data_IF_375840990674
#
_entry.id   IF_375840990674
#
_cell.length_a   1.000
_cell.length_b   1.000
_cell.length_c   1.000
_cell.angle_alpha   90.00
_cell.angle_beta   90.00
_cell.angle_gamma   90.00
#
_symmetry.space_group_name_H-M   'P 1'
#
loop_
_entity.id
_entity.type
_entity.pdbx_description
1 polymer ?
#
# COMPACT_ATOMS: atom_id res chain seq x y z
N UNK A 1 -33.28 5.65 1.32
CA UNK A 1 -32.78 4.59 -0.03
C UNK A 1 -31.92 4.53 -0.36
N UNK A 2 -31.11 3.49 0.48
CA UNK A 2 -29.37 3.04 0.42
C UNK A 2 -28.99 3.03 -0.90
N UNK A 3 -27.67 3.90 -1.08
CA UNK A 3 -27.19 3.52 -2.23
C UNK A 3 -26.03 2.57 -2.04
N UNK A 4 -25.90 1.52 -2.87
CA UNK A 4 -25.31 0.31 -2.35
C UNK A 4 -23.93 0.91 -2.82
N UNK A 5 -23.05 0.48 -2.38
CA UNK A 5 -21.51 0.36 -2.59
C UNK A 5 -20.92 -0.29 -4.07
N UNK A 6 -21.20 0.25 -4.93
CA UNK A 6 -20.53 0.24 -6.46
C UNK A 6 -19.13 1.11 -5.88
N UNK A 7 -18.45 0.48 -5.02
CA UNK A 7 -16.96 1.36 -4.85
C UNK A 7 -16.40 0.00 -6.67
N UNK A 8 -16.46 0.94 -7.29
CA UNK A 8 -15.45 -0.08 -8.79
C UNK A 8 -14.09 -0.65 -7.86
N UNK A 9 -13.73 -2.04 -8.14
CA UNK A 9 -12.95 -2.87 -7.91
C UNK A 9 -11.42 -2.43 -8.51
N UNK A 10 -10.91 -1.16 -8.84
CA UNK A 10 -10.24 0.08 -9.05
C UNK A 10 -9.24 -1.00 -8.70
N UNK A 11 -8.30 -1.89 -9.41
CA UNK A 11 -6.89 -2.12 -9.58
C UNK A 11 -5.82 -0.68 -8.94
N UNK A 12 -6.09 -0.32 -7.89
CA UNK A 12 -5.04 0.31 -7.13
C UNK A 12 -3.89 0.54 -8.04
N UNK A 13 -3.19 1.32 -9.10
CA UNK A 13 -1.94 1.04 -9.60
C UNK A 13 -0.90 0.52 -9.10
N UNK A 14 -0.92 1.16 -7.31
CA UNK A 14 0.37 0.12 -6.43
C UNK A 14 -0.26 -1.14 -6.15
N UNK A 15 -1.10 -1.76 -6.42
CA UNK A 15 -1.60 -3.29 -6.24
C UNK A 15 -0.46 -3.96 -6.94
N UNK A 16 0.21 -5.02 -5.85
CA UNK A 16 1.26 -6.17 -6.89
C UNK A 16 2.25 -5.28 -6.94
N UNK A 17 2.32 -4.09 -6.59
CA UNK A 17 4.08 -3.67 -7.10
C UNK A 17 4.66 -3.47 -6.20
N UNK A 18 5.86 -4.11 -6.27
CA UNK A 18 6.85 -3.62 -5.19
C UNK A 18 7.25 -2.31 -4.96
N UNK A 19 8.00 -2.30 -3.59
CA UNK A 19 8.26 -0.91 -2.91
C UNK A 19 9.20 -0.65 -1.87
N UNK A 20 9.87 0.29 -2.04
CA UNK A 20 10.64 0.76 -0.41
C UNK A 20 8.84 1.98 0.51
N UNK A 21 9.38 1.18 1.81
CA UNK A 21 8.42 1.93 2.25
C UNK A 21 9.36 2.36 3.73
N UNK A 22 8.69 3.52 3.90
CA UNK A 22 9.04 4.23 5.49
C UNK A 22 8.63 3.70 6.89
N UNK A 23 9.76 3.03 7.40
CA UNK A 23 9.36 2.44 8.94
C UNK A 23 9.88 3.55 9.97
N UNK A 24 10.64 4.22 10.07
CA UNK A 24 11.19 5.69 10.77
C UNK A 24 11.92 6.50 9.65
N UNK A 25 12.18 7.51 10.21
CA UNK A 25 12.76 8.91 10.00
C UNK A 25 13.75 8.10 8.72
N UNK A 26 14.90 7.14 8.90
CA UNK A 26 16.23 6.88 8.70
C UNK A 26 15.76 5.15 8.06
N UNK A 27 14.62 4.82 8.24
CA UNK A 27 14.47 3.29 8.53
C UNK A 27 13.51 2.73 6.97
N UNK A 28 14.10 1.88 6.12
CA UNK A 28 12.87 1.94 5.03
C UNK A 28 13.18 0.55 5.34
N UNK A 29 11.70 -0.22 5.17
CA UNK A 29 11.44 -2.08 4.36
C UNK A 29 10.88 -1.89 3.14
N UNK A 30 11.55 -3.41 2.38
CA UNK A 30 10.96 -3.46 1.26
C UNK A 30 9.80 -4.11 1.04
N UNK A 31 8.56 -4.32 0.55
CA UNK A 31 7.71 -5.23 0.24
C UNK A 31 6.63 -4.90 -0.69
N UNK A 32 6.00 -5.70 -0.59
CA UNK A 32 4.31 -5.88 -1.73
C UNK A 32 3.36 -5.23 -0.91
N UNK A 33 2.99 -4.20 -2.57
CA UNK A 33 1.44 -3.90 -2.31
C UNK A 33 0.37 -4.88 -1.88
N UNK A 34 0.03 -4.98 -0.96
CA UNK A 34 -1.49 -5.73 -1.44
C UNK A 34 -2.76 -5.71 -0.69
N UNK A 35 -2.93 -3.85 -0.38
CA UNK A 35 -4.08 -2.98 -0.40
C UNK A 35 -3.44 -1.94 -0.85
N UNK A 36 -4.19 -0.77 -1.45
CA UNK A 36 -4.43 0.68 -1.45
C UNK A 36 -5.92 1.35 -1.29
N UNK A 37 -5.97 1.94 -0.35
CA UNK A 37 -7.43 2.92 -0.21
C UNK A 37 -6.62 4.20 -0.99
N UNK A 38 -7.15 4.35 -2.38
CA UNK A 38 -6.55 5.82 -3.00
C UNK A 38 -7.54 7.03 -2.08
N UNK A 39 -8.76 6.84 -1.41
CA UNK A 39 -9.44 7.77 -1.04
C UNK A 39 -9.01 8.14 0.22
N UNK A 40 -8.16 7.54 1.14
CA UNK A 40 -7.40 7.79 2.61
C UNK A 40 -6.17 7.77 2.21
N UNK A 41 -5.94 7.60 0.79
CA UNK A 41 -4.12 7.55 0.78
C UNK A 41 -3.67 6.64 1.55
N UNK A 42 -4.02 4.95 2.10
CA UNK A 42 -3.52 4.47 2.69
C UNK A 42 -3.25 3.26 2.35
N UNK A 43 -1.82 2.84 2.08
CA UNK A 43 -1.69 1.62 1.61
C UNK A 43 -1.19 0.36 2.16
N UNK A 44 -1.48 -0.86 2.34
CA UNK A 44 -1.10 -1.81 3.15
C UNK A 44 0.05 -2.46 2.51
N UNK A 45 1.06 -2.57 2.84
CA UNK A 45 2.50 -3.39 2.60
C UNK A 45 2.69 -4.87 3.18
N UNK A 46 3.35 -5.62 2.49
CA UNK A 46 3.89 -7.00 3.08
C UNK A 46 5.13 -6.65 2.85
N UNK A 47 5.74 -7.23 3.76
CA UNK A 47 7.45 -6.98 3.83
C UNK A 47 8.15 -9.00 3.29
N UNK A 48 8.78 -8.36 2.28
CA UNK A 48 9.63 -9.77 1.58
C UNK A 48 10.25 -10.36 2.40
N UNK A 49 10.61 -10.35 3.22
CA UNK A 49 11.74 -10.79 4.06
C UNK A 49 11.14 -11.72 5.57
N UNK A 50 10.47 -11.01 6.22
CA UNK A 50 9.29 -11.59 7.08
C UNK A 50 8.15 -12.01 7.02
N UNK A 51 7.43 -11.28 5.42
CA UNK A 51 5.98 -11.38 5.43
C UNK A 51 4.87 -10.36 6.20
N UNK A 52 5.46 -9.96 7.47
CA UNK A 52 5.06 -8.72 8.11
C UNK A 52 4.23 -8.03 7.16
N UNK A 53 3.12 -7.45 8.11
CA UNK A 53 2.71 -6.64 7.51
C UNK A 53 2.85 -4.71 7.68
N UNK A 54 3.13 -4.19 7.06
CA UNK A 54 3.07 -2.59 7.30
C UNK A 54 2.03 -1.91 6.69
N UNK A 55 1.57 -0.89 7.29
CA UNK A 55 0.29 0.16 7.04
C UNK A 55 0.87 1.76 7.10
N UNK A 56 0.71 2.28 6.04
CA UNK A 56 0.94 3.88 6.31
C UNK A 56 0.34 4.87 4.81
N UNK A 57 1.13 5.33 4.44
CA UNK A 57 0.38 6.19 3.69
C UNK A 57 0.98 6.00 2.17
N UNK A 58 0.78 5.96 1.20
CA UNK A 58 1.01 6.16 -0.26
C UNK A 58 2.00 7.00 -0.62
N UNK A 59 1.99 8.43 0.33
CA UNK A 59 3.84 9.46 0.29
C UNK A 59 4.72 8.73 0.59
N UNK A 60 4.24 7.62 1.99
CA UNK A 60 5.48 6.86 2.44
C UNK A 60 6.50 5.68 1.95
N UNK A 61 6.05 5.43 0.27
CA UNK A 61 6.27 4.18 -0.09
C UNK A 61 6.55 5.16 -1.56
N UNK A 62 7.78 4.31 -2.02
CA UNK A 62 8.50 4.93 -3.52
C UNK A 62 8.42 3.19 -4.14
N UNK A 63 7.96 3.06 -5.28
CA UNK A 63 7.84 2.23 -6.61
C UNK A 63 9.12 1.66 -6.97
N UNK A 64 9.83 1.11 -6.78
CA UNK A 64 10.85 0.10 -7.18
C UNK A 64 10.60 -0.35 -8.92
N UNK A 65 11.13 0.25 -9.78
CA UNK A 65 11.04 0.12 -11.32
C UNK A 65 11.83 -0.82 -11.96
#
# INVERSE_FOLDING_TARGET
MSQAADHPNTTSPLYRRRVIYRTDVTSFGEGIVTAHDEQAGIVIVMDVDDGSFWRGSDDDIEVIV
#
